data_IF_992555907214
#
_entry.id   IF_992555907214
#
_cell.length_a   1.000
_cell.length_b   1.000
_cell.length_c   1.000
_cell.angle_alpha   90.00
_cell.angle_beta   90.00
_cell.angle_gamma   90.00
#
_symmetry.space_group_name_H-M   'P 1'
#
loop_
_entity.id
_entity.type
_entity.pdbx_description
1 polymer ?
#
# COMPACT_ATOMS: atom_id res chain seq x y z
N UNK A 1 -7.04 -82.15 -0.58
CA UNK A 1 -6.45 -80.97 -2.04
C UNK A 1 -7.32 -80.11 -2.45
N UNK A 2 -6.18 -79.48 -2.41
CA UNK A 2 -6.20 -77.58 -2.37
C UNK A 2 -6.94 -77.26 -3.17
N UNK A 3 -7.87 -76.27 -3.17
CA UNK A 3 -8.93 -75.57 -3.42
C UNK A 3 -7.75 -74.53 -4.41
N UNK A 4 -6.57 -74.69 -5.39
CA UNK A 4 -5.82 -73.68 -6.04
C UNK A 4 -6.89 -72.85 -6.04
N UNK A 5 -7.35 -72.03 -5.57
CA UNK A 5 -7.44 -70.04 -5.75
C UNK A 5 -6.50 -69.47 -6.73
N UNK A 6 -6.90 -69.99 -8.29
CA UNK A 6 -6.11 -69.04 -9.14
C UNK A 6 -6.99 -67.98 -9.47
N UNK A 7 -6.57 -67.31 -8.54
CA UNK A 7 -7.09 -65.62 -9.40
C UNK A 7 -7.11 -65.72 -10.78
N UNK A 8 -8.59 -65.97 -11.69
CA UNK A 8 -8.86 -65.41 -12.66
C UNK A 8 -8.48 -64.27 -13.67
N UNK A 9 -7.87 -64.69 -14.56
CA UNK A 9 -7.40 -63.35 -15.03
C UNK A 9 -8.34 -62.28 -15.45
N UNK A 10 -9.78 -62.55 -15.27
CA UNK A 10 -10.78 -61.47 -15.09
C UNK A 10 -10.67 -60.69 -13.94
N UNK A 11 -10.40 -61.28 -12.53
CA UNK A 11 -10.44 -60.83 -11.53
C UNK A 11 -9.27 -59.93 -11.23
N UNK A 12 -8.00 -60.39 -11.53
CA UNK A 12 -6.88 -59.62 -12.05
C UNK A 12 -6.49 -58.27 -12.34
N UNK A 13 -7.64 -58.60 -14.00
CA UNK A 13 -8.08 -57.17 -14.68
C UNK A 13 -8.67 -55.94 -14.30
N UNK A 14 -9.79 -56.59 -13.19
CA UNK A 14 -10.85 -56.09 -12.26
C UNK A 14 -9.63 -55.31 -11.24
N UNK A 15 -8.72 -55.96 -10.35
CA UNK A 15 -8.36 -55.45 -9.47
C UNK A 15 -7.31 -54.22 -9.99
N UNK A 16 -6.50 -54.41 -10.77
CA UNK A 16 -5.67 -53.40 -12.13
C UNK A 16 -6.14 -52.18 -12.10
N UNK A 17 -7.72 -52.36 -12.89
CA UNK A 17 -8.37 -51.24 -13.08
C UNK A 17 -8.65 -50.57 -11.74
N UNK A 18 -9.21 -51.59 -10.83
CA UNK A 18 -9.72 -50.64 -9.44
C UNK A 18 -8.27 -49.95 -8.38
N UNK A 19 -7.12 -50.20 -8.57
CA UNK A 19 -5.88 -49.74 -8.13
C UNK A 19 -5.88 -48.29 -9.17
N UNK A 20 -5.85 -48.83 -10.72
CA UNK A 20 -5.57 -47.38 -11.47
C UNK A 20 -6.32 -46.15 -11.35
N UNK A 21 -7.67 -46.34 -11.58
CA UNK A 21 -8.58 -45.36 -11.39
C UNK A 21 -8.74 -44.95 -9.67
N UNK A 22 -8.21 -45.97 -8.79
CA UNK A 22 -8.42 -45.47 -6.95
C UNK A 22 -6.70 -44.38 -6.83
N UNK A 23 -6.04 -44.81 -7.42
CA UNK A 23 -4.71 -44.33 -7.86
C UNK A 23 -4.51 -42.83 -8.39
N UNK A 24 -5.43 -42.56 -9.59
CA UNK A 24 -5.61 -41.62 -10.14
C UNK A 24 -6.33 -40.62 -9.48
N UNK A 25 -7.64 -41.21 -9.04
CA UNK A 25 -8.86 -40.03 -7.95
C UNK A 25 -7.75 -39.80 -6.71
N UNK A 26 -7.17 -40.20 -6.01
CA UNK A 26 -6.43 -40.23 -4.75
C UNK A 26 -5.34 -39.09 -5.39
N UNK A 27 -4.49 -39.16 -6.77
CA UNK A 27 -3.43 -38.35 -6.97
C UNK A 27 -3.79 -36.71 -7.14
N UNK A 28 -5.56 -36.90 -7.40
CA UNK A 28 -6.12 -35.39 -7.93
C UNK A 28 -6.81 -34.81 -6.55
N UNK A 29 -7.05 -35.69 -5.63
CA UNK A 29 -7.32 -35.03 -4.11
C UNK A 29 -6.17 -34.80 -3.72
N UNK A 30 -4.88 -35.02 -3.88
CA UNK A 30 -3.79 -35.56 -2.65
C UNK A 30 -3.08 -33.77 -3.41
N UNK A 31 -3.06 -33.84 -4.72
CA UNK A 31 -3.02 -32.26 -5.08
C UNK A 31 -3.31 -31.12 -4.80
N UNK A 32 -4.51 -30.98 -4.04
CA UNK A 32 -5.15 -30.01 -3.36
C UNK A 32 -4.57 -29.38 -2.32
N UNK A 33 -3.69 -29.55 -1.51
CA UNK A 33 -3.19 -28.65 -0.43
C UNK A 33 -2.62 -27.33 -0.95
N UNK A 34 -3.68 -26.72 -1.23
CA UNK A 34 -3.66 -24.78 -1.78
C UNK A 34 -2.55 -24.02 -0.91
N UNK A 35 -1.48 -23.97 -1.89
CA UNK A 35 -0.44 -23.14 -0.87
C UNK A 35 -1.36 -21.96 0.03
N UNK A 36 -0.88 -22.02 1.71
CA UNK A 36 -1.47 -21.41 2.87
C UNK A 36 -1.31 -19.43 2.33
N UNK A 37 -0.56 -19.01 1.50
CA UNK A 37 -0.91 -18.07 0.84
C UNK A 37 -1.03 -18.07 -0.93
N UNK A 38 -2.55 -17.89 -1.01
CA UNK A 38 -2.39 -17.34 -2.10
C UNK A 38 -2.06 -15.82 -2.35
N UNK A 39 -1.09 -15.61 -3.26
CA UNK A 39 -1.12 -14.18 -3.12
C UNK A 39 -2.79 -13.45 -3.45
N UNK A 40 -3.43 -12.54 -3.10
CA UNK A 40 -4.62 -12.14 -3.75
C UNK A 40 -4.29 -11.16 -4.12
N UNK A 41 -4.68 -11.54 -5.79
CA UNK A 41 -3.76 -10.12 -6.77
C UNK A 41 -5.45 -9.38 -6.91
N UNK A 42 -6.33 -9.49 -5.66
CA UNK A 42 -7.23 -8.08 -5.78
C UNK A 42 -6.42 -6.78 -5.91
N UNK A 43 -5.71 -6.30 -6.80
CA UNK A 43 -4.83 -5.19 -7.12
C UNK A 43 -6.45 -4.43 -6.37
N UNK A 44 -6.77 -3.79 -4.58
CA UNK A 44 -7.52 -3.59 -4.30
C UNK A 44 -7.99 -2.10 -4.71
N UNK A 45 -9.07 -1.92 -4.66
CA UNK A 45 -9.68 -0.97 -6.06
C UNK A 45 -9.40 0.43 -5.33
N UNK A 46 -9.40 0.65 -3.52
CA UNK A 46 -8.48 1.47 -3.03
C UNK A 46 -7.21 1.90 -3.90
N UNK A 47 -6.42 0.69 -3.71
CA UNK A 47 -4.75 1.53 -4.58
C UNK A 47 -5.05 2.32 -5.74
N UNK A 48 -5.96 1.38 -6.90
CA UNK A 48 -6.23 2.21 -8.16
C UNK A 48 -6.81 3.37 -8.05
N UNK A 49 -7.45 3.85 -6.89
CA UNK A 49 -8.32 5.09 -6.84
C UNK A 49 -7.40 6.19 -5.82
N UNK A 50 -6.58 5.76 -5.17
CA UNK A 50 -5.46 6.55 -4.94
C UNK A 50 -4.39 6.75 -5.93
N UNK A 51 -4.12 5.88 -6.88
CA UNK A 51 -2.86 6.50 -7.89
C UNK A 51 -3.88 7.27 -8.68
N UNK A 52 -5.02 6.79 -9.43
CA UNK A 52 -5.96 8.12 -9.76
C UNK A 52 -6.26 9.17 -9.29
N UNK A 53 -6.53 9.37 -8.26
CA UNK A 53 -6.40 11.11 -7.28
C UNK A 53 -5.49 11.59 -7.14
N UNK A 54 -4.09 10.54 -7.08
CA UNK A 54 -2.84 11.21 -7.28
C UNK A 54 -1.97 11.84 -8.69
N UNK A 55 -2.38 10.98 -9.32
CA UNK A 55 -2.53 11.83 -10.96
C UNK A 55 -3.50 12.87 -11.07
N UNK A 56 -4.73 13.11 -10.34
CA UNK A 56 -5.43 14.33 -10.54
C UNK A 56 -4.67 15.49 -9.88
N UNK A 57 -4.55 15.11 -9.02
CA UNK A 57 -3.18 15.89 -8.34
C UNK A 57 -2.56 16.39 -9.25
N UNK A 58 -2.87 17.28 -10.36
CA UNK A 58 -1.76 17.88 -11.46
C UNK A 58 -0.74 18.73 -10.52
N UNK A 59 -0.02 18.35 -10.99
CA UNK A 59 1.46 19.81 -10.26
C UNK A 59 0.84 20.94 -10.30
N UNK A 60 1.15 21.24 -8.35
CA UNK A 60 0.39 22.43 -8.11
C UNK A 60 1.61 23.64 -7.97
N UNK A 61 1.22 24.04 -9.29
CA UNK A 61 2.21 25.16 -9.87
C UNK A 61 1.80 26.67 -9.16
N UNK A 62 2.86 27.12 -8.47
CA UNK A 62 2.85 28.43 -7.61
C UNK A 62 3.23 29.27 -8.52
N UNK A 63 1.85 30.17 -9.11
CA UNK A 63 2.40 31.33 -9.99
C UNK A 63 2.68 32.32 -9.42
N UNK A 64 4.20 32.99 -9.58
CA UNK A 64 5.26 33.79 -8.90
C UNK A 64 4.61 35.21 -9.66
N UNK A 65 3.87 35.17 -10.53
CA UNK A 65 3.34 36.47 -11.76
C UNK A 65 2.80 37.19 -10.84
N UNK A 66 1.81 36.82 -9.57
CA UNK A 66 1.33 38.09 -8.53
C UNK A 66 2.33 39.35 -7.77
N UNK A 67 4.14 38.33 -7.56
CA UNK A 67 4.82 39.11 -7.11
C UNK A 67 5.66 40.28 -8.32
N UNK A 68 5.23 39.77 -9.50
CA UNK A 68 5.77 41.10 -10.54
C UNK A 68 4.98 41.97 -10.71
N UNK A 69 3.54 42.02 -10.15
CA UNK A 69 2.49 43.41 -9.75
C UNK A 69 3.29 44.35 -9.85
N UNK A 70 3.40 45.64 -10.76
CA UNK A 70 4.42 46.57 -9.57
C UNK A 70 3.52 47.27 -8.59
N UNK A 71 2.25 46.92 -7.77
CA UNK A 71 1.82 47.03 -6.63
C UNK A 71 2.72 46.44 -5.46
N UNK A 72 3.15 45.24 -6.13
CA UNK A 72 3.84 44.59 -5.05
C UNK A 72 5.36 44.82 -4.82
N UNK A 73 5.29 45.53 -5.91
CA UNK A 73 7.35 45.71 -6.23
C UNK A 73 6.92 47.60 -5.37
N UNK A 74 6.34 48.25 -5.36
CA UNK A 74 6.36 49.27 -4.91
C UNK A 74 5.54 49.62 -3.37
N UNK A 75 5.48 49.03 -2.69
CA UNK A 75 5.17 48.62 -1.37
C UNK A 75 6.46 49.37 -0.75
N UNK A 76 6.44 50.54 -0.52
CA UNK A 76 7.41 51.25 0.56
C UNK A 76 6.95 50.93 2.21
N UNK A 77 7.91 50.39 2.41
CA UNK A 77 7.77 50.27 4.18
C UNK A 77 7.87 51.55 4.89
N UNK A 78 6.45 51.88 5.47
CA UNK A 78 6.18 52.55 6.48
C UNK A 78 6.61 52.32 8.39
N UNK A 79 7.03 51.37 8.20
CA UNK A 79 7.84 51.24 9.20
C UNK A 79 8.19 52.44 9.96
N UNK A 80 7.93 52.88 11.11
CA UNK A 80 9.04 54.39 11.70
C UNK A 80 9.89 53.51 12.62
N UNK A 81 11.28 53.19 12.44
CA UNK A 81 12.11 52.54 13.64
C UNK A 81 11.94 52.99 14.48
N UNK A 82 11.30 52.04 15.51
CA UNK A 82 11.74 52.09 17.05
C UNK A 82 12.75 52.51 17.47
N UNK A 83 12.86 53.43 18.00
CA UNK A 83 14.38 53.97 18.81
C UNK A 83 14.27 53.10 20.02
N UNK A 84 14.94 52.53 20.80
CA UNK A 84 15.46 51.63 21.96
C UNK A 84 15.49 52.92 22.50
N UNK A 85 14.60 53.18 23.96
CA UNK A 85 14.50 53.94 24.83
C UNK A 85 15.71 52.82 25.74
N UNK A 86 16.54 53.83 26.35
CA UNK A 86 17.41 53.97 27.15
C UNK A 86 16.50 53.51 28.53
N UNK A 87 17.63 52.35 29.69
CA UNK A 87 16.75 51.22 30.68
C UNK A 87 16.31 52.52 31.51
N UNK A 88 15.45 52.59 32.28
CA UNK A 88 14.73 53.43 33.58
C UNK A 88 15.53 53.46 34.34
N UNK A 89 15.94 54.73 35.00
CA UNK A 89 16.70 54.47 36.57
C UNK A 89 16.40 53.33 37.50
N UNK A 90 17.25 52.53 37.99
CA UNK A 90 17.15 51.45 38.90
C UNK A 90 16.32 51.58 40.03
N UNK A 91 16.49 53.15 40.49
CA UNK A 91 15.32 53.79 41.10
C UNK A 91 14.73 54.33 40.94
N UNK A 92 13.46 54.83 40.51
CA UNK A 92 12.43 55.67 40.17
C UNK A 92 12.06 57.04 41.28
N UNK A 93 12.75 56.82 42.35
CA UNK A 93 12.41 57.97 43.78
C UNK A 93 13.61 58.11 43.83
N UNK A 94 14.62 57.82 43.57
CA UNK A 94 16.04 58.83 44.28
C UNK A 94 16.54 59.99 44.06
N UNK A 95 16.59 61.18 44.95
CA UNK A 95 16.67 62.66 44.11
C UNK A 95 17.61 62.81 43.43
N UNK A 96 17.34 64.06 42.62
CA UNK A 96 18.09 64.35 41.42
C UNK A 96 19.14 65.05 42.38
#
# INVERSE_FOLDING_TARGET
MNKDSSLTPAVIAFIVVVAMVGGYVYMQSAGSTAPPLTASSTASSTAGQFEQTAGQLSSISFSVSLFSDPRFTVLQDITTPITQEPIGRTNPFAPL
#
